data_IF_102196101547
#
_entry.id   IF_102196101547
#
_cell.length_a   1.000
_cell.length_b   1.000
_cell.length_c   1.000
_cell.angle_alpha   90.00
_cell.angle_beta   90.00
_cell.angle_gamma   90.00
#
_symmetry.space_group_name_H-M   'P 1'
#
loop_
_entity.id
_entity.type
_entity.pdbx_description
1 polymer ?
#
# COMPACT_ATOMS: atom_id res chain seq x y z
N UNK A 1 67.04 -9.21 -32.56
CA UNK A 1 65.99 -10.09 -32.86
C UNK A 1 64.90 -10.46 -32.19
N UNK A 2 63.57 -10.11 -32.74
CA UNK A 2 62.58 -10.55 -31.95
C UNK A 2 62.02 -11.82 -31.76
N UNK A 3 61.44 -11.89 -30.40
CA UNK A 3 60.49 -13.26 -30.60
C UNK A 3 59.80 -12.58 -29.07
N UNK A 4 58.16 -12.94 -29.67
CA UNK A 4 57.22 -12.68 -28.61
C UNK A 4 56.62 -14.15 -28.59
N UNK A 5 56.20 -14.58 -27.47
CA UNK A 5 55.29 -15.02 -26.63
C UNK A 5 55.11 -15.78 -25.50
N UNK A 6 54.09 -15.36 -24.55
CA UNK A 6 52.70 -15.79 -24.41
C UNK A 6 52.57 -16.81 -23.90
N UNK A 7 52.68 -16.89 -22.25
CA UNK A 7 51.97 -17.39 -20.93
C UNK A 7 51.19 -17.43 -20.09
N UNK A 8 49.89 -17.44 -20.13
CA UNK A 8 49.07 -17.67 -19.09
C UNK A 8 48.76 -16.50 -18.06
N UNK A 9 48.09 -15.63 -17.84
CA UNK A 9 47.03 -15.07 -17.48
C UNK A 9 45.55 -15.89 -17.19
N UNK A 10 45.84 -16.08 -15.82
CA UNK A 10 44.85 -17.23 -15.74
C UNK A 10 43.61 -16.35 -14.47
N UNK A 11 42.35 -16.31 -15.11
CA UNK A 11 41.27 -16.12 -14.71
C UNK A 11 40.36 -15.53 -13.55
N UNK A 12 40.11 -14.63 -13.13
CA UNK A 12 39.40 -14.02 -11.53
C UNK A 12 38.37 -13.35 -12.41
N UNK A 13 37.36 -13.73 -13.02
CA UNK A 13 35.94 -13.49 -13.57
C UNK A 13 35.05 -14.79 -13.05
N UNK A 14 34.97 -14.76 -11.48
CA UNK A 14 34.05 -15.43 -10.73
C UNK A 14 33.13 -14.61 -9.67
N UNK A 15 33.75 -13.66 -8.80
CA UNK A 15 32.79 -13.53 -7.75
C UNK A 15 31.94 -11.99 -8.49
N UNK A 16 30.83 -12.12 -9.00
CA UNK A 16 30.07 -11.12 -9.10
C UNK A 16 28.33 -10.71 -9.49
N UNK A 17 27.85 -11.91 -9.05
CA UNK A 17 26.56 -12.35 -10.13
C UNK A 17 25.87 -12.56 -8.77
N UNK A 18 25.99 -12.62 -7.36
CA UNK A 18 24.91 -13.22 -6.58
C UNK A 18 24.68 -11.51 -5.78
N UNK A 19 24.87 -10.42 -6.32
CA UNK A 19 24.17 -8.86 -5.44
C UNK A 19 22.35 -8.73 -6.45
N UNK A 20 22.66 -9.02 -7.16
CA UNK A 20 20.98 -8.92 -7.97
C UNK A 20 20.23 -9.88 -8.01
N UNK A 21 19.82 -10.85 -6.67
CA UNK A 21 18.39 -10.99 -6.03
C UNK A 21 17.27 -11.07 -6.23
N UNK A 22 16.35 -10.81 -7.01
CA UNK A 22 14.95 -10.36 -6.68
C UNK A 22 14.40 -10.47 -5.25
N UNK A 23 14.75 -9.87 -4.23
CA UNK A 23 14.08 -9.91 -2.54
C UNK A 23 12.92 -10.27 -3.22
N UNK A 24 12.38 -11.81 -3.34
CA UNK A 24 10.57 -11.72 -3.20
C UNK A 24 9.85 -11.09 -1.90
N UNK A 25 9.55 -10.44 -2.38
CA UNK A 25 8.15 -9.46 -1.56
C UNK A 25 7.39 -10.24 -1.29
N UNK A 26 7.31 -10.98 -0.56
CA UNK A 26 6.40 -11.99 0.20
C UNK A 26 5.22 -11.31 1.56
N UNK A 27 4.17 -11.32 0.94
CA UNK A 27 2.72 -10.39 1.22
C UNK A 27 2.81 -11.42 2.75
N UNK A 28 2.27 -10.82 3.86
CA UNK A 28 2.03 -10.85 4.94
C UNK A 28 0.45 -11.46 4.86
N UNK A 29 -0.17 -12.27 5.17
CA UNK A 29 -1.61 -11.71 5.40
C UNK A 29 -2.31 -12.68 7.04
N UNK A 30 -2.53 -11.99 7.38
CA UNK A 30 -3.25 -11.60 9.18
C UNK A 30 -4.83 -11.62 9.07
N UNK A 31 -5.46 -11.89 10.23
CA UNK A 31 -6.81 -11.76 10.92
C UNK A 31 -6.85 -10.60 11.26
N UNK A 32 -6.26 -9.80 12.05
CA UNK A 32 -6.17 -8.74 12.84
C UNK A 32 -5.66 -7.67 12.00
N UNK A 33 -6.75 -6.31 11.86
CA UNK A 33 -6.40 -5.35 11.65
C UNK A 33 -4.93 -4.06 12.18
N UNK A 34 -4.17 -3.61 11.74
CA UNK A 34 -3.18 -2.57 12.43
C UNK A 34 -3.54 -1.57 13.36
N UNK A 35 -3.40 -1.53 14.84
CA UNK A 35 -4.10 -0.14 15.44
C UNK A 35 -4.03 1.14 15.06
N UNK A 36 -3.07 1.41 14.36
CA UNK A 36 -3.77 2.69 13.64
C UNK A 36 -4.06 2.82 12.41
N UNK A 37 -4.76 1.76 12.26
CA UNK A 37 -5.27 1.99 10.64
C UNK A 37 -7.06 1.67 11.17
N UNK A 38 -7.47 1.79 12.69
CA UNK A 38 -8.57 1.52 12.90
C UNK A 38 -9.02 2.50 13.61
N UNK A 39 -10.81 2.53 12.96
CA UNK A 39 -11.43 3.76 13.12
C UNK A 39 -12.30 4.30 11.93
N UNK A 40 -13.04 4.89 11.89
CA UNK A 40 -14.20 5.44 10.71
C UNK A 40 -13.36 6.07 10.04
N UNK A 41 -13.20 6.37 8.45
CA UNK A 41 -12.42 7.08 7.71
C UNK A 41 -13.25 7.66 6.79
N UNK A 42 -13.31 9.01 6.22
CA UNK A 42 -13.87 9.15 5.09
C UNK A 42 -13.44 9.76 4.01
N UNK A 43 -13.54 9.25 2.57
CA UNK A 43 -12.64 9.58 1.57
C UNK A 43 -13.69 10.35 0.80
N UNK A 44 -13.23 11.66 0.37
CA UNK A 44 -13.86 11.89 -0.99
C UNK A 44 -13.22 11.73 -2.03
N UNK A 45 -14.26 11.23 -2.86
CA UNK A 45 -14.11 10.83 -4.64
C UNK A 45 -14.74 11.90 -4.79
N UNK A 46 -13.67 12.76 -5.60
CA UNK A 46 -13.56 13.80 -6.48
C UNK A 46 -13.87 13.80 -7.75
N UNK A 47 -13.46 12.47 -8.77
CA UNK A 47 -14.20 12.05 -9.58
C UNK A 47 -15.78 11.63 -9.76
N UNK A 48 -16.13 10.80 -8.80
CA UNK A 48 -17.64 10.53 -9.10
C UNK A 48 -18.43 11.51 -7.93
N UNK A 49 -18.06 12.22 -7.22
CA UNK A 49 -18.53 13.46 -6.42
C UNK A 49 -19.73 12.13 -5.42
N UNK A 50 -18.91 11.40 -4.38
CA UNK A 50 -19.42 10.76 -3.79
C UNK A 50 -18.26 10.48 -2.17
N UNK A 51 -19.19 10.23 -1.44
CA UNK A 51 -18.18 9.66 -0.30
C UNK A 51 -18.16 8.29 0.19
N UNK A 52 -17.06 8.19 0.22
CA UNK A 52 -16.28 7.08 0.47
C UNK A 52 -16.30 6.55 2.57
N UNK A 53 -17.02 5.92 3.08
CA UNK A 53 -16.69 5.40 4.20
C UNK A 53 -16.39 4.11 4.50
N UNK A 54 -14.95 3.79 5.29
CA UNK A 54 -14.56 2.88 5.99
C UNK A 54 -14.85 2.51 7.34
N UNK A 55 -14.81 1.75 7.89
CA UNK A 55 -14.87 1.64 9.01
C UNK A 55 -13.88 -0.01 9.83
N UNK A 56 -13.17 0.57 10.85
CA UNK A 56 -12.17 -0.35 10.47
C UNK A 56 -11.93 -1.04 12.20
N UNK A 57 -12.12 -2.22 12.43
CA UNK A 57 -11.65 -2.55 14.31
C UNK A 57 -10.65 -3.39 13.79
N UNK A 58 -10.12 -3.98 14.90
CA UNK A 58 -9.13 -4.93 15.34
C UNK A 58 -9.96 -6.27 14.48
N UNK A 59 -10.82 -6.84 13.82
CA UNK A 59 -11.72 -8.14 13.46
C UNK A 59 -12.59 -7.69 12.29
N UNK A 60 -13.06 -6.54 12.28
CA UNK A 60 -13.62 -5.97 10.83
C UNK A 60 -13.65 -5.12 10.16
N UNK A 61 -13.93 -5.23 8.80
CA UNK A 61 -13.58 -4.10 7.64
C UNK A 61 -15.03 -3.89 7.45
N UNK A 62 -15.47 -2.86 7.13
CA UNK A 62 -16.74 -2.46 6.28
C UNK A 62 -16.60 -1.20 5.39
N UNK A 63 -16.39 -1.34 4.13
CA UNK A 63 -16.39 -0.19 3.47
C UNK A 63 -18.05 -0.10 2.83
N UNK A 64 -18.28 1.78 2.30
CA UNK A 64 -19.23 1.83 2.00
C UNK A 64 -19.18 3.33 1.12
N UNK A 65 -20.01 3.10 0.13
CA UNK A 65 -20.26 4.47 -1.04
C UNK A 65 -21.31 3.88 -1.44
N UNK A 66 -21.92 5.72 -1.90
CA UNK A 66 -23.14 5.81 -2.40
C UNK A 66 -24.52 5.13 -1.47
N UNK A 67 -24.34 4.66 -0.39
CA UNK A 67 -25.32 4.02 0.22
C UNK A 67 -25.21 2.69 0.55
N UNK A 68 -24.38 2.24 -0.24
CA UNK A 68 -24.39 0.59 -0.27
C UNK A 68 -23.15 0.47 0.22
N UNK A 69 -23.05 -1.05 0.76
CA UNK A 69 -21.27 -1.31 1.68
C UNK A 69 -21.62 -2.86 2.05
N UNK A 70 -20.37 -3.17 1.95
CA UNK A 70 -19.84 -4.42 2.30
C UNK A 70 -19.08 -4.90 3.73
N UNK A 71 -19.07 -5.82 4.52
CA UNK A 71 -18.82 -5.96 5.90
C UNK A 71 -17.58 -7.21 5.96
N UNK A 72 -16.47 -7.23 6.09
CA UNK A 72 -15.99 -8.66 6.19
C UNK A 72 -15.31 -8.78 7.68
N UNK A 73 -15.47 -9.65 8.10
CA UNK A 73 -15.85 -10.03 10.12
C UNK A 73 -14.56 -11.45 10.34
N UNK A 74 -14.22 -11.33 11.55
CA UNK A 74 -13.58 -12.46 11.89
C UNK A 74 -12.92 -13.38 10.84
N UNK A 75 -13.56 -14.13 10.27
CA UNK A 75 -12.58 -15.53 9.89
C UNK A 75 -12.76 -15.18 8.18
N UNK A 76 -13.80 -13.78 7.63
CA UNK A 76 -13.56 -13.69 6.49
C UNK A 76 -12.83 -12.71 5.99
N UNK A 77 -12.18 -12.19 7.05
CA UNK A 77 -11.49 -11.15 6.85
C UNK A 77 -9.89 -11.69 6.92
N UNK A 78 -9.09 -11.28 5.63
CA UNK A 78 -7.74 -11.38 5.46
C UNK A 78 -7.12 -9.44 5.75
N UNK A 79 -6.42 -9.46 6.38
CA UNK A 79 -5.33 -8.13 5.89
C UNK A 79 -4.43 -8.48 5.56
N UNK A 80 -3.94 -8.16 4.23
CA UNK A 80 -3.32 -8.16 3.75
C UNK A 80 -1.88 -7.35 3.65
N UNK A 81 -0.94 -7.50 4.03
CA UNK A 81 0.21 -6.81 3.64
C UNK A 81 1.30 -6.70 2.40
N UNK A 82 1.58 -5.66 2.01
CA UNK A 82 2.49 -5.30 0.62
C UNK A 82 3.27 -4.25 0.87
N UNK A 83 4.36 -3.98 -0.12
CA UNK A 83 5.21 -3.25 -0.16
C UNK A 83 4.74 -2.56 -2.01
N UNK A 84 4.68 -1.07 -1.63
CA UNK A 84 4.46 -0.75 -3.07
C UNK A 84 4.83 0.67 -3.15
N UNK A 85 5.52 1.19 -4.04
CA UNK A 85 6.11 2.49 -3.96
C UNK A 85 6.65 3.13 -3.28
N UNK A 86 7.38 2.11 -2.05
CA UNK A 86 7.91 2.70 -0.63
C UNK A 86 7.06 2.99 0.46
N UNK A 87 5.53 2.30 0.26
CA UNK A 87 4.95 2.00 1.02
C UNK A 87 4.71 1.08 1.46
N UNK A 88 4.60 0.33 2.73
CA UNK A 88 3.67 -0.32 3.40
C UNK A 88 1.83 -0.32 2.85
N UNK A 89 1.28 -1.20 2.25
CA UNK A 89 0.32 -1.25 2.09
C UNK A 89 -0.93 -1.90 2.54
N UNK A 90 -1.74 -1.86 3.03
CA UNK A 90 -3.01 -2.59 3.59
C UNK A 90 -3.47 -2.78 3.03
N UNK A 91 -3.87 -4.32 2.11
CA UNK A 91 -5.27 -4.55 1.48
C UNK A 91 -6.05 -5.38 2.67
N UNK A 92 -7.85 -5.04 2.56
CA UNK A 92 -8.68 -5.49 3.38
C UNK A 92 -9.74 -6.57 2.34
N UNK A 93 -9.64 -8.00 2.56
CA UNK A 93 -9.88 -8.75 1.59
C UNK A 93 -10.79 -10.42 1.83
N UNK A 94 -11.55 -10.65 1.13
CA UNK A 94 -12.15 -11.70 1.93
C UNK A 94 -11.11 -13.00 1.96
N UNK A 95 -11.86 -13.81 2.94
CA UNK A 95 -10.47 -14.97 3.27
C UNK A 95 -10.66 -15.87 1.98
N UNK A 96 -9.85 -16.26 1.33
CA UNK A 96 -9.55 -17.30 0.09
C UNK A 96 -9.62 -16.78 -0.74
N UNK A 97 -10.11 -15.39 -1.38
CA UNK A 97 -10.11 -14.92 -2.29
C UNK A 97 -8.69 -14.08 -2.83
N UNK A 98 -8.24 -14.18 -3.80
CA UNK A 98 -7.17 -13.63 -4.54
C UNK A 98 -7.74 -12.48 -6.07
N UNK A 99 -8.27 -11.30 -5.39
CA UNK A 99 -8.92 -10.25 -6.24
C UNK A 99 -8.11 -8.61 -5.64
N UNK A 100 -8.17 -7.80 -6.65
CA UNK A 100 -7.87 -6.51 -6.71
C UNK A 100 -9.10 -6.02 -5.70
N UNK A 101 -8.35 -5.76 -4.01
CA UNK A 101 -9.16 -4.71 -3.22
C UNK A 101 -8.50 -3.57 -3.11
N UNK A 102 -9.30 -2.39 -2.93
CA UNK A 102 -8.35 -1.09 -2.75
C UNK A 102 -7.25 -1.40 -1.74
N UNK A 103 -6.12 -0.91 -1.62
CA UNK A 103 -4.91 -0.68 -1.00
C UNK A 103 -4.81 0.36 -0.14
N UNK A 104 -4.82 0.69 1.42
CA UNK A 104 -4.54 1.61 2.09
C UNK A 104 -3.05 1.80 2.20
N UNK A 105 -2.58 2.93 2.47
CA UNK A 105 -1.64 2.99 3.17
C UNK A 105 -1.12 4.65 4.23
N UNK A 106 -0.63 4.59 5.45
CA UNK A 106 -0.66 6.17 6.37
C UNK A 106 0.47 6.93 5.43
N UNK A 107 -0.48 8.23 5.59
CA UNK A 107 0.15 9.26 4.52
C UNK A 107 -0.25 10.70 5.06
N UNK A 108 -0.28 11.68 5.14
CA UNK A 108 -0.30 12.95 5.10
C UNK A 108 -0.98 13.51 4.15
N UNK A 109 -1.85 14.04 4.21
CA UNK A 109 -2.72 14.75 3.29
C UNK A 109 -2.60 16.35 3.53
N UNK A 110 -2.41 17.82 3.01
CA UNK A 110 -2.47 19.06 3.34
C UNK A 110 -4.30 19.46 3.43
N UNK A 111 -4.49 20.44 4.27
CA UNK A 111 -5.86 20.34 4.48
C UNK A 111 -6.39 22.22 4.91
N UNK A 112 -5.94 22.76 4.10
CA UNK A 112 -6.07 24.54 4.46
C UNK A 112 -4.66 24.77 4.80
N UNK A 113 -3.84 24.21 4.23
CA UNK A 113 -2.29 24.50 4.52
C UNK A 113 -1.70 23.69 5.12
N UNK A 114 -2.14 23.07 6.45
CA UNK A 114 -1.78 22.28 7.26
C UNK A 114 -1.84 20.43 6.90
N UNK A 115 -0.66 20.05 7.33
CA UNK A 115 -0.17 18.60 7.40
C UNK A 115 -1.65 17.82 7.77
N UNK A 116 -2.14 17.15 7.67
CA UNK A 116 -2.84 16.00 8.50
C UNK A 116 -2.68 14.72 8.33
N UNK A 117 -2.64 13.84 9.22
CA UNK A 117 -3.00 12.32 9.29
C UNK A 117 -4.05 11.63 8.42
N UNK A 118 -3.66 10.75 7.27
CA UNK A 118 -4.71 10.41 6.56
C UNK A 118 -3.86 9.13 6.34
N UNK A 119 -5.26 8.27 5.74
CA UNK A 119 -5.32 6.80 5.11
C UNK A 119 -5.09 7.34 4.00
N UNK A 120 -4.09 6.49 2.95
CA UNK A 120 -3.89 6.96 1.42
C UNK A 120 -4.78 5.49 1.13
N UNK A 121 -5.57 5.89 -0.36
CA UNK A 121 -6.61 4.84 -0.59
C UNK A 121 -5.82 4.83 -2.24
N UNK A 122 -5.35 3.85 -2.37
CA UNK A 122 -4.54 3.47 -4.19
C UNK A 122 -3.71 4.79 -4.36
N UNK A 123 -3.49 5.25 -3.20
CA UNK A 123 -2.28 6.30 -3.77
C UNK A 123 -2.82 7.54 -4.79
N UNK A 124 -4.22 7.64 -4.65
CA UNK A 124 -5.34 8.93 -5.38
C UNK A 124 -6.39 10.06 -4.28
N UNK A 125 -6.64 8.87 -3.16
CA UNK A 125 -7.69 9.36 -2.33
C UNK A 125 -7.41 9.36 -0.78
N UNK A 126 -6.98 10.61 -0.40
CA UNK A 126 -6.88 11.04 1.18
C UNK A 126 -8.49 10.25 1.83
N UNK A 127 -7.99 9.92 3.00
CA UNK A 127 -9.32 9.82 3.75
C UNK A 127 -9.10 10.38 5.33
N UNK A 128 -10.10 10.38 6.11
CA UNK A 128 -9.72 11.49 7.38
C UNK A 128 -10.63 11.12 8.09
N UNK A 129 -10.83 11.02 9.30
CA UNK A 129 -11.56 10.14 10.39
C UNK A 129 -13.07 11.87 10.33
N UNK A 130 -12.74 12.51 9.69
CA UNK A 130 -13.91 13.68 9.68
C UNK A 130 -14.07 14.10 7.60
N UNK A 131 -15.16 14.60 7.34
CA UNK A 131 -15.54 14.78 5.72
C UNK A 131 -14.69 16.12 5.45
N UNK A 132 -13.68 15.41 4.88
CA UNK A 132 -13.23 16.34 4.15
C UNK A 132 -12.51 16.56 2.86
N UNK A 133 -13.35 17.48 1.58
CA UNK A 133 -13.28 17.93 0.44
C UNK A 133 -12.15 17.98 -0.45
N UNK A 134 -11.90 18.94 0.48
CA UNK A 134 -10.30 19.84 -0.16
C UNK A 134 -9.18 19.50 0.35
N UNK A 135 -8.55 18.79 -0.25
CA UNK A 135 -7.10 17.83 0.48
C UNK A 135 -6.09 18.06 -0.88
N UNK A 136 -4.36 18.03 -0.54
CA UNK A 136 -3.91 18.15 -1.44
C UNK A 136 -2.98 16.74 -0.90
N UNK A 137 -2.72 15.54 -1.64
CA UNK A 137 -1.93 14.69 -1.27
C UNK A 137 -0.19 15.08 -1.66
N UNK A 138 0.86 15.01 -1.04
CA UNK A 138 1.89 15.06 -1.46
C UNK A 138 2.75 13.77 -2.41
N UNK A 139 3.35 14.68 -3.14
CA UNK A 139 3.69 13.27 -3.93
C UNK A 139 4.64 12.33 -3.35
N UNK A 140 5.08 12.12 -2.50
CA UNK A 140 5.58 11.05 -1.83
C UNK A 140 4.93 10.49 -0.48
N UNK A 141 3.55 10.48 -1.30
CA UNK A 141 2.23 9.60 -0.44
C UNK A 141 1.30 8.81 -1.25
N UNK A 142 1.67 9.09 -3.19
CA UNK A 142 0.89 9.14 -4.16
C UNK A 142 1.12 8.08 -5.02
N UNK A 143 0.74 7.00 -5.53
CA UNK A 143 1.45 5.97 -6.89
C UNK A 143 1.43 6.43 -7.73
N UNK A 144 2.59 7.00 -8.31
CA UNK A 144 2.69 7.79 -9.39
C UNK A 144 3.52 7.20 -10.43
#
# INVERSE_FOLDING_TARGET
MKHIRLGLATLSLGLGVFLFAPQQANAMITHTTPRAMRGTWYGYDKEYEFWERIHVTKHSFRYSSGGQGDTLRGRHLSVVYGHSHAHTTVAFQMTGHFGATDSYHFGKAKVHGHYHTALIQDGSTAMFHKHVKHYYIPRGYQFI
#
